data_IF_100679440507
#
_entry.id   IF_100679440507
#
_cell.length_a   1.000
_cell.length_b   1.000
_cell.length_c   1.000
_cell.angle_alpha   90.00
_cell.angle_beta   90.00
_cell.angle_gamma   90.00
#
_symmetry.space_group_name_H-M   'P 1'
#
loop_
_entity.id
_entity.type
_entity.pdbx_description
1 polymer ?
2 non-polymer ?
3 water ?
#
# COMPACT_ATOMS: atom_id res chain seq x y z
N UNK A 5 -5.92 2.85 17.11
CA UNK A 5 -6.62 2.52 15.87
C UNK A 5 -5.92 3.22 14.72
N UNK A 6 -5.47 2.44 13.74
CA UNK A 6 -4.80 3.02 12.59
C UNK A 6 -5.81 3.07 11.44
N UNK A 7 -6.24 4.28 11.09
CA UNK A 7 -7.16 4.42 9.97
C UNK A 7 -6.44 4.01 8.69
N UNK A 8 -7.03 3.04 8.01
CA UNK A 8 -6.34 2.38 6.90
C UNK A 8 -7.13 2.37 5.62
N UNK A 9 -6.41 2.34 4.51
CA UNK A 9 -7.04 2.23 3.19
C UNK A 9 -6.34 1.20 2.35
N UNK A 10 -7.14 0.47 1.60
CA UNK A 10 -6.58 -0.47 0.61
C UNK A 10 -6.90 0.01 -0.80
N UNK A 11 -5.89 -0.05 -1.67
CA UNK A 11 -6.09 0.32 -3.09
C UNK A 11 -5.56 -0.79 -3.96
N UNK A 12 -6.48 -1.53 -4.59
CA UNK A 12 -6.04 -2.60 -5.47
C UNK A 12 -5.99 -2.06 -6.89
N UNK A 13 -4.82 -2.21 -7.53
CA UNK A 13 -4.56 -1.56 -8.81
C UNK A 13 -4.51 -2.69 -9.87
N UNK A 14 -5.53 -2.73 -10.72
CA UNK A 14 -5.65 -3.84 -11.68
C UNK A 14 -6.75 -3.59 -12.68
N UNK A 15 -6.40 -3.60 -13.95
CA UNK A 15 -7.40 -3.45 -15.00
C UNK A 15 -8.45 -4.56 -14.92
N UNK A 16 -8.00 -5.81 -14.79
CA UNK A 16 -8.92 -6.96 -14.82
C UNK A 16 -9.81 -7.01 -13.59
N UNK A 17 -9.29 -6.72 -12.42
CA UNK A 17 -10.17 -6.70 -11.26
C UNK A 17 -11.15 -5.53 -11.38
N UNK A 18 -10.67 -4.39 -11.89
CA UNK A 18 -11.49 -3.18 -12.03
C UNK A 18 -12.75 -3.40 -12.86
N UNK A 19 -12.58 -4.14 -13.96
CA UNK A 19 -13.71 -4.46 -14.85
C UNK A 19 -14.56 -5.63 -14.32
N UNK A 20 -13.97 -6.44 -13.44
CA UNK A 20 -14.72 -7.51 -12.80
C UNK A 20 -14.48 -8.89 -13.36
N UNK A 21 -13.55 -9.00 -14.31
CA UNK A 21 -13.22 -10.27 -14.94
C UNK A 21 -12.17 -11.08 -14.16
N UNK A 22 -11.64 -10.49 -13.09
CA UNK A 22 -10.72 -11.17 -12.20
C UNK A 22 -11.13 -10.88 -10.76
N UNK A 23 -11.00 -11.88 -9.90
CA UNK A 23 -11.40 -11.79 -8.48
C UNK A 23 -10.46 -10.88 -7.69
N UNK A 24 -11.02 -10.08 -6.80
CA UNK A 24 -10.18 -9.29 -5.91
C UNK A 24 -9.76 -10.20 -4.74
N UNK A 25 -8.60 -10.83 -4.88
CA UNK A 25 -8.08 -11.66 -3.79
C UNK A 25 -7.23 -10.88 -2.80
N UNK A 26 -6.73 -9.72 -3.23
CA UNK A 26 -5.86 -8.94 -2.36
C UNK A 26 -6.57 -8.36 -1.16
N UNK A 27 -7.79 -7.86 -1.40
CA UNK A 27 -8.58 -7.25 -0.33
C UNK A 27 -8.83 -8.21 0.85
N UNK A 28 -9.47 -9.38 0.60
CA UNK A 28 -9.72 -10.29 1.73
C UNK A 28 -8.46 -10.83 2.38
N UNK A 29 -7.42 -11.01 1.58
CA UNK A 29 -6.13 -11.40 2.14
C UNK A 29 -5.59 -10.31 3.09
N UNK A 30 -5.52 -9.07 2.59
CA UNK A 30 -5.10 -7.95 3.48
C UNK A 30 -5.94 -7.81 4.75
N UNK A 31 -7.27 -7.98 4.62
CA UNK A 31 -8.13 -7.95 5.81
C UNK A 31 -7.74 -9.03 6.81
N UNK A 32 -7.40 -10.24 6.33
CA UNK A 32 -6.93 -11.30 7.25
C UNK A 32 -5.60 -10.95 7.92
N UNK A 33 -4.69 -10.38 7.14
CA UNK A 33 -3.38 -10.02 7.67
C UNK A 33 -3.50 -8.90 8.70
N UNK A 35 -6.17 -8.38 10.67
CA UNK A 35 -6.98 -8.77 11.84
C UNK A 35 -6.13 -9.55 12.85
N UNK A 36 -6.20 -9.12 14.12
CA UNK A 36 -5.14 -9.34 15.14
C UNK A 36 -4.13 -10.46 14.99
N UNK A 41 -2.66 -2.61 19.24
CA UNK A 41 -3.16 -1.72 18.21
C UNK A 41 -4.02 -2.48 17.23
N UNK A 42 -4.71 -1.74 16.37
CA UNK A 42 -5.69 -2.31 15.48
C UNK A 42 -5.75 -1.49 14.18
N UNK A 43 -6.12 -2.12 13.07
CA UNK A 43 -6.36 -1.42 11.81
C UNK A 43 -7.84 -1.20 11.65
N UNK A 44 -8.22 0.04 11.36
CA UNK A 44 -9.59 0.39 11.04
C UNK A 44 -9.68 0.70 9.55
N UNK A 45 -10.20 -0.24 8.78
CA UNK A 45 -10.30 -0.05 7.33
C UNK A 45 -11.39 0.95 6.96
N UNK A 46 -11.00 2.17 6.59
CA UNK A 46 -11.98 3.21 6.28
C UNK A 46 -12.39 3.26 4.83
N UNK A 47 -11.59 2.61 3.97
CA UNK A 47 -11.79 2.66 2.53
C UNK A 47 -11.14 1.44 1.88
N UNK A 48 -11.81 0.84 0.91
CA UNK A 48 -11.13 -0.08 -0.02
C UNK A 48 -11.67 0.17 -1.40
N UNK A 49 -10.77 0.23 -2.37
CA UNK A 49 -11.16 0.47 -3.76
C UNK A 49 -10.33 -0.40 -4.70
N UNK A 50 -10.85 -0.58 -5.91
CA UNK A 50 -10.10 -1.14 -7.01
C UNK A 50 -10.04 -0.05 -8.07
N UNK A 51 -8.86 0.21 -8.61
CA UNK A 51 -8.74 1.20 -9.70
C UNK A 51 -8.01 0.54 -10.87
N UNK A 52 -8.27 1.04 -12.09
CA UNK A 52 -7.48 0.63 -13.23
C UNK A 52 -6.00 1.05 -13.02
N UNK A 53 -5.12 0.44 -13.79
CA UNK A 53 -3.71 0.84 -13.76
C UNK A 53 -3.51 2.26 -14.25
N UNK A 54 -2.48 2.92 -13.76
CA UNK A 54 -2.07 4.20 -14.32
C UNK A 54 -1.60 5.15 -13.22
N UNK A 55 -1.00 6.26 -13.63
CA UNK A 55 -0.57 7.29 -12.71
C UNK A 55 -1.79 8.02 -12.13
N UNK A 56 -2.65 8.54 -13.00
CA UNK A 56 -3.74 9.39 -12.53
C UNK A 56 -4.71 8.66 -11.60
N UNK A 57 -5.02 7.42 -11.95
CA UNK A 57 -5.97 6.64 -11.13
C UNK A 57 -5.40 6.37 -9.73
N UNK A 58 -4.12 6.00 -9.67
CA UNK A 58 -3.51 5.73 -8.35
C UNK A 58 -3.35 7.01 -7.52
N UNK A 59 -2.87 8.09 -8.17
CA UNK A 59 -2.82 9.39 -7.49
C UNK A 59 -4.17 9.79 -6.90
N UNK A 60 -5.24 9.65 -7.68
CA UNK A 60 -6.55 10.06 -7.18
C UNK A 60 -6.95 9.21 -5.98
N UNK A 61 -6.72 7.89 -6.08
CA UNK A 61 -7.05 7.00 -4.96
C UNK A 61 -6.27 7.29 -3.67
N UNK A 62 -4.96 7.58 -3.83
CA UNK A 62 -4.17 7.89 -2.65
C UNK A 62 -4.58 9.23 -2.02
N UNK A 63 -4.72 10.26 -2.86
CA UNK A 63 -5.08 11.59 -2.36
C UNK A 63 -6.45 11.51 -1.65
N UNK A 64 -7.39 10.76 -2.23
CA UNK A 64 -8.69 10.59 -1.60
C UNK A 64 -8.58 9.92 -0.23
N UNK A 65 -7.82 8.82 -0.16
CA UNK A 65 -7.67 8.16 1.13
C UNK A 65 -7.02 9.07 2.18
N UNK A 66 -5.99 9.83 1.78
CA UNK A 66 -5.34 10.76 2.71
C UNK A 66 -6.36 11.82 3.20
N UNK A 67 -7.15 12.36 2.31
CA UNK A 67 -8.18 13.37 2.66
C UNK A 67 -9.16 12.81 3.68
N UNK A 68 -9.47 11.52 3.52
CA UNK A 68 -10.45 10.86 4.41
C UNK A 68 -9.82 10.53 5.77
N UNK A 69 -8.53 10.79 5.92
CA UNK A 69 -7.86 10.60 7.19
C UNK A 69 -7.07 9.31 7.31
N UNK A 70 -6.92 8.55 6.22
CA UNK A 70 -6.10 7.32 6.35
C UNK A 70 -4.66 7.65 6.69
N UNK A 71 -4.15 6.92 7.68
CA UNK A 71 -2.74 7.03 8.06
C UNK A 71 -1.90 5.83 7.63
N UNK A 72 -2.56 4.79 7.11
CA UNK A 72 -1.86 3.63 6.56
C UNK A 72 -2.57 3.31 5.27
N UNK A 73 -1.84 3.37 4.16
CA UNK A 73 -2.41 3.08 2.86
C UNK A 73 -1.56 2.00 2.25
N UNK A 74 -2.21 0.90 1.86
CA UNK A 74 -1.46 -0.18 1.20
C UNK A 74 -2.08 -0.39 -0.20
N UNK A 75 -1.21 -0.38 -1.22
CA UNK A 75 -1.65 -0.63 -2.60
C UNK A 75 -1.20 -2.05 -2.97
N UNK A 76 -1.90 -2.65 -3.93
CA UNK A 76 -1.50 -3.97 -4.43
C UNK A 76 -1.58 -3.88 -5.92
N UNK A 77 -0.43 -4.04 -6.60
CA UNK A 77 -0.43 -4.02 -8.03
C UNK A 77 0.15 -2.77 -8.67
N UNK A 78 0.41 -2.90 -9.96
CA UNK A 78 0.90 -1.76 -10.75
C UNK A 78 2.36 -1.40 -10.53
N UNK A 79 3.15 -2.37 -10.08
CA UNK A 79 4.57 -2.09 -9.76
C UNK A 79 5.60 -2.58 -10.79
N UNK A 80 5.15 -3.23 -11.87
CA UNK A 80 6.09 -3.70 -12.91
C UNK A 80 6.54 -2.59 -13.86
N UNK A 81 6.97 -3.00 -15.04
CA UNK A 81 7.67 -2.12 -15.96
C UNK A 81 6.80 -1.72 -17.20
N UNK A 82 5.61 -2.29 -17.33
CA UNK A 82 4.68 -1.87 -18.38
C UNK A 82 4.43 -0.36 -18.26
N UNK A 83 4.14 0.28 -19.39
CA UNK A 83 3.87 1.72 -19.35
C UNK A 83 2.80 2.08 -18.31
N UNK A 84 1.73 1.27 -18.20
CA UNK A 84 0.62 1.60 -17.30
C UNK A 84 0.91 1.29 -15.83
N UNK A 85 2.03 0.59 -15.58
CA UNK A 85 2.41 0.25 -14.21
C UNK A 85 3.09 1.44 -13.56
N UNK A 86 2.27 2.30 -12.95
CA UNK A 86 2.76 3.60 -12.44
C UNK A 86 2.47 3.74 -10.93
N UNK A 87 2.20 2.63 -10.24
CA UNK A 87 1.94 2.76 -8.81
C UNK A 87 3.11 3.40 -8.05
N UNK A 88 4.34 2.94 -8.28
CA UNK A 88 5.48 3.52 -7.53
C UNK A 88 5.62 5.03 -7.83
N UNK A 89 5.48 5.42 -9.11
CA UNK A 89 5.62 6.83 -9.51
C UNK A 89 4.50 7.67 -8.84
N UNK A 90 3.28 7.16 -8.92
CA UNK A 90 2.15 7.87 -8.29
C UNK A 90 2.41 8.02 -6.77
N UNK A 91 2.87 6.93 -6.16
CA UNK A 91 3.11 6.96 -4.74
C UNK A 91 4.20 7.96 -4.36
N UNK A 92 5.30 7.97 -5.13
CA UNK A 92 6.45 8.82 -4.84
C UNK A 92 6.02 10.29 -4.78
N UNK A 93 4.97 10.64 -5.54
CA UNK A 93 4.54 12.07 -5.58
C UNK A 93 4.07 12.56 -4.21
N UNK A 94 3.75 11.63 -3.29
CA UNK A 94 3.25 11.96 -1.94
C UNK A 94 4.31 11.82 -0.87
N UNK A 95 5.46 11.20 -1.21
CA UNK A 95 6.38 10.78 -0.14
C UNK A 95 7.27 11.92 0.31
N UNK A 96 7.33 12.06 1.63
CA UNK A 96 8.20 13.01 2.29
C UNK A 96 9.55 12.33 2.58
N UNK A 97 9.48 11.12 3.16
CA UNK A 97 10.67 10.35 3.52
C UNK A 97 10.44 8.91 3.13
N UNK A 98 11.37 8.37 2.34
CA UNK A 98 11.30 6.98 1.94
C UNK A 98 11.84 6.08 3.05
N UNK A 99 11.35 4.84 3.07
CA UNK A 99 11.87 3.83 4.00
C UNK A 99 12.55 2.75 3.17
N UNK A 100 13.70 3.11 2.61
CA UNK A 100 14.37 2.21 1.66
C UNK A 100 14.89 0.92 2.29
N UNK A 101 15.22 0.99 3.59
CA UNK A 101 15.61 -0.19 4.38
C UNK A 101 14.47 -1.21 4.37
N UNK A 102 13.24 -0.73 4.57
CA UNK A 102 12.10 -1.66 4.56
C UNK A 102 11.91 -2.28 3.16
N UNK A 103 12.00 -1.46 2.10
CA UNK A 103 11.98 -2.00 0.75
C UNK A 103 13.02 -3.10 0.56
N UNK A 104 14.22 -2.82 1.05
CA UNK A 104 15.32 -3.76 0.92
C UNK A 104 15.03 -5.05 1.69
N UNK A 105 14.46 -4.93 2.89
CA UNK A 105 14.13 -6.11 3.72
C UNK A 105 13.06 -6.95 3.04
N UNK A 106 12.10 -6.29 2.38
CA UNK A 106 11.04 -7.03 1.70
C UNK A 106 11.65 -7.90 0.62
N UNK A 107 12.65 -7.35 -0.06
CA UNK A 107 13.35 -8.08 -1.09
C UNK A 107 14.25 -9.19 -0.49
N UNK A 108 14.96 -8.90 0.60
CA UNK A 108 15.79 -9.91 1.26
C UNK A 108 14.92 -11.09 1.73
N UNK A 109 13.77 -10.77 2.31
CA UNK A 109 12.81 -11.78 2.80
C UNK A 109 12.11 -12.56 1.68
N UNK A 110 11.84 -11.91 0.55
CA UNK A 110 11.14 -12.54 -0.56
C UNK A 110 12.07 -13.13 -1.61
N UNK A 118 12.14 -9.21 -8.01
CA UNK A 118 13.14 -8.28 -8.56
C UNK A 118 12.56 -7.18 -9.40
N UNK A 119 11.49 -7.51 -10.12
CA UNK A 119 10.76 -6.60 -10.99
C UNK A 119 9.82 -5.65 -10.27
N UNK A 120 9.48 -5.94 -9.01
CA UNK A 120 8.69 -4.95 -8.24
C UNK A 120 9.49 -3.71 -7.87
N UNK A 121 8.89 -2.60 -8.23
CA UNK A 121 9.49 -1.31 -8.01
C UNK A 121 8.71 -0.64 -6.89
N UNK A 122 7.92 -1.42 -6.15
CA UNK A 122 7.06 -0.83 -5.11
C UNK A 122 7.87 -0.13 -4.06
N UNK A 123 7.38 1.06 -3.62
CA UNK A 123 8.09 1.80 -2.58
C UNK A 123 7.35 1.79 -1.24
N UNK A 124 8.07 2.23 -0.20
CA UNK A 124 7.50 2.42 1.13
C UNK A 124 7.95 3.77 1.61
N UNK A 125 7.04 4.55 2.18
CA UNK A 125 7.48 5.84 2.71
C UNK A 125 6.43 6.51 3.53
N UNK A 126 6.78 7.65 4.14
CA UNK A 126 5.75 8.41 4.90
C UNK A 126 5.52 9.77 4.27
N UNK A 127 4.33 10.34 4.53
CA UNK A 127 3.94 11.59 3.86
C UNK A 127 4.32 12.83 4.67
N UNK A 128 4.94 12.63 5.81
CA UNK A 128 5.33 13.72 6.71
C UNK A 128 6.05 13.13 7.89
N UNK A 129 6.27 13.96 8.91
CA UNK A 129 7.04 13.52 10.06
C UNK A 129 6.36 13.64 11.42
N UNK A 130 5.06 13.88 11.39
CA UNK A 130 4.32 14.21 12.58
C UNK A 130 3.10 13.29 12.71
N UNK A 131 2.24 13.63 13.66
CA UNK A 131 1.10 12.73 13.98
C UNK A 131 -0.08 12.79 13.01
N UNK A 132 0.11 13.56 11.94
CA UNK A 132 -0.83 13.59 10.83
C UNK A 132 -0.30 12.79 9.63
N UNK A 133 0.97 12.39 9.69
CA UNK A 133 1.60 11.75 8.51
C UNK A 133 1.06 10.34 8.31
N UNK A 134 1.02 9.90 7.05
CA UNK A 134 0.60 8.56 6.72
C UNK A 134 1.79 7.73 6.21
N UNK A 135 1.70 6.42 6.42
CA UNK A 135 2.63 5.46 5.85
C UNK A 135 1.98 4.82 4.62
N UNK A 136 2.66 4.82 3.46
CA UNK A 136 2.13 4.23 2.25
C UNK A 136 3.07 3.10 1.88
N UNK A 137 2.48 1.93 1.54
CA UNK A 137 3.27 0.73 1.19
C UNK A 137 2.71 0.20 -0.11
N UNK A 138 3.60 0.02 -1.10
CA UNK A 138 3.22 -0.63 -2.38
C UNK A 138 3.54 -2.12 -2.33
N UNK A 139 2.52 -2.96 -2.38
CA UNK A 139 2.74 -4.41 -2.54
C UNK A 139 2.52 -4.87 -3.97
N UNK A 140 3.11 -6.01 -4.35
CA UNK A 140 2.79 -6.60 -5.66
C UNK A 140 1.34 -7.06 -5.74
N UNK A 141 0.93 -7.50 -6.94
CA UNK A 141 -0.44 -7.96 -7.13
C UNK A 141 -0.65 -9.35 -6.54
N UNK A 142 0.42 -10.14 -6.49
CA UNK A 142 0.29 -11.55 -6.08
C UNK A 142 0.08 -11.72 -4.59
N UNK A 143 -0.64 -12.78 -4.24
CA UNK A 143 -0.86 -13.03 -2.85
C UNK A 143 0.46 -13.29 -2.13
N UNK A 144 1.36 -14.06 -2.75
CA UNK A 144 2.66 -14.33 -2.14
C UNK A 144 3.47 -13.06 -1.93
N UNK A 145 3.41 -12.15 -2.90
CA UNK A 145 4.12 -10.87 -2.77
C UNK A 145 3.52 -10.03 -1.64
N UNK A 146 2.19 -10.02 -1.52
CA UNK A 146 1.54 -9.30 -0.42
C UNK A 146 1.95 -9.87 0.94
N UNK A 147 2.00 -11.21 1.06
CA UNK A 147 2.35 -11.79 2.37
C UNK A 147 3.81 -11.52 2.76
N UNK A 148 4.70 -11.48 1.77
CA UNK A 148 6.11 -11.14 2.01
C UNK A 148 6.25 -9.65 2.40
N UNK A 149 5.49 -8.78 1.74
CA UNK A 149 5.53 -7.37 2.12
C UNK A 149 5.04 -7.21 3.55
N UNK A 150 3.91 -7.87 3.85
CA UNK A 150 3.31 -7.78 5.16
C UNK A 150 4.25 -8.29 6.25
N UNK A 151 4.95 -9.39 5.97
CA UNK A 151 5.87 -9.96 6.96
C UNK A 151 6.93 -8.98 7.41
N UNK A 152 7.34 -8.10 6.50
CA UNK A 152 8.34 -7.09 6.86
C UNK A 152 7.71 -5.86 7.52
N UNK A 153 6.60 -5.39 6.97
CA UNK A 153 6.00 -4.15 7.48
C UNK A 153 5.33 -4.33 8.82
N UNK A 154 4.59 -5.44 8.98
CA UNK A 154 3.78 -5.62 10.21
C UNK A 154 4.56 -5.39 11.49
N UNK A 155 5.72 -6.04 11.64
CA UNK A 155 6.40 -5.87 12.92
C UNK A 155 6.89 -4.45 13.19
N UNK A 156 7.01 -3.64 12.16
CA UNK A 156 7.58 -2.30 12.40
C UNK A 156 6.53 -1.19 12.44
N UNK A 157 5.28 -1.55 12.19
CA UNK A 157 4.16 -0.60 12.25
C UNK A 157 4.09 0.18 13.57
N UNK A 158 4.06 -0.55 14.72
CA UNK A 158 4.09 0.17 16.01
C UNK A 158 5.25 1.17 16.12
N UNK A 159 6.43 0.78 15.66
CA UNK A 159 7.61 1.64 15.76
C UNK A 159 7.50 2.87 14.88
N UNK A 160 7.00 2.68 13.67
CA UNK A 160 6.75 3.82 12.76
C UNK A 160 5.76 4.82 13.39
N UNK A 161 4.61 4.35 13.87
CA UNK A 161 3.63 5.29 14.39
C UNK A 161 4.06 5.87 15.73
N UNK A 162 4.78 5.09 16.52
CA UNK A 162 5.32 5.68 17.75
C UNK A 162 6.29 6.83 17.39
N UNK A 163 7.14 6.64 16.37
CA UNK A 163 8.05 7.69 15.91
C UNK A 163 7.31 8.90 15.35
N UNK A 164 6.31 8.66 14.50
CA UNK A 164 5.61 9.79 13.89
C UNK A 164 4.84 10.56 14.94
N UNK A 165 4.33 9.85 15.94
CA UNK A 165 3.43 10.46 16.92
C UNK A 165 4.12 11.07 18.14
N UNK A 166 5.45 10.98 18.21
CA UNK A 166 6.21 11.41 19.39
C UNK A 166 5.92 12.86 19.77
#
# INVERSE_FOLDING_TARGET
SNAXHIKSAIIVVSDRISTGTRENKALPLLQRLXSDELQDYSYELISEVVVPEGYDTVVEAIATALKQGARFIITAGGTGIRAKNQTPEATASFIHTRCEGLEQQILIHGSTHTHLAGLSRGIVGVTGRDDHAALIVNAPSSSGGITDTWAVISPVIPNIFEGLDAS
#
